data_IF_955019571501
#
_entry.id   IF_955019571501
#
_cell.length_a   1.000
_cell.length_b   1.000
_cell.length_c   1.000
_cell.angle_alpha   90.00
_cell.angle_beta   90.00
_cell.angle_gamma   90.00
#
_symmetry.space_group_name_H-M   'P 1'
#
loop_
_entity.id
_entity.type
_entity.pdbx_description
1 polymer ?
#
# COMPACT_ATOMS: atom_id res chain seq x y z
N UNK A 1 -31.91 -25.00 -10.83
CA UNK A 1 -31.84 -25.09 -9.02
C UNK A 1 -32.14 -23.90 -8.65
N UNK A 2 -31.57 -23.29 -7.13
CA UNK A 2 -31.47 -22.36 -6.41
C UNK A 2 -30.45 -21.50 -6.65
N UNK A 3 -29.15 -22.24 -7.15
CA UNK A 3 -28.15 -21.93 -7.49
C UNK A 3 -28.29 -21.10 -8.65
N UNK A 4 -28.52 -21.63 -9.96
CA UNK A 4 -28.72 -21.37 -11.21
C UNK A 4 -29.61 -19.74 -11.07
N UNK A 5 -30.94 -20.44 -10.13
CA UNK A 5 -31.82 -19.01 -10.12
C UNK A 5 -31.04 -17.47 -9.43
N UNK A 6 -29.90 -17.53 -8.43
CA UNK A 6 -28.94 -16.89 -7.63
C UNK A 6 -27.80 -16.24 -8.42
N UNK A 7 -27.15 -17.30 -9.47
CA UNK A 7 -26.04 -16.91 -9.85
C UNK A 7 -24.79 -17.91 -8.82
N UNK A 8 -25.11 -18.10 -7.59
CA UNK A 8 -23.88 -18.17 -6.68
C UNK A 8 -24.26 -19.48 -5.76
N UNK A 9 -23.43 -19.91 -4.85
CA UNK A 9 -23.82 -21.36 -4.17
C UNK A 9 -24.40 -20.86 -3.09
N UNK A 10 -25.25 -21.22 -2.41
CA UNK A 10 -26.53 -21.20 -1.67
C UNK A 10 -25.91 -22.18 -0.32
N UNK A 11 -26.01 -21.64 0.74
CA UNK A 11 -26.03 -22.38 2.26
C UNK A 11 -28.46 -22.45 1.90
N UNK A 12 -28.44 -23.51 2.16
CA UNK A 12 -30.02 -23.61 2.48
C UNK A 12 -30.58 -24.47 3.70
N UNK A 13 -31.29 -23.67 4.43
CA UNK A 13 -32.29 -24.70 5.41
C UNK A 13 -33.79 -25.01 4.60
N UNK A 14 -33.78 -26.07 5.32
CA UNK A 14 -35.14 -26.86 4.45
C UNK A 14 -35.54 -27.34 5.51
N UNK A 15 -37.00 -27.78 5.93
CA UNK A 15 -37.91 -28.38 6.51
C UNK A 15 -38.67 -29.10 5.49
N UNK A 16 -39.25 -30.35 5.69
CA UNK A 16 -39.98 -31.84 5.69
C UNK A 16 -41.29 -31.56 6.50
N UNK A 17 -42.67 -31.53 5.77
CA UNK A 17 -43.86 -31.43 6.82
C UNK A 17 -44.51 -32.43 5.36
N UNK A 18 -45.00 -33.62 6.20
CA UNK A 18 -46.04 -34.47 5.64
C UNK A 18 -45.65 -34.76 4.02
N UNK A 19 -44.39 -35.35 3.76
CA UNK A 19 -43.68 -35.36 2.61
C UNK A 19 -43.15 -34.14 1.63
N UNK A 20 -43.50 -33.24 2.08
CA UNK A 20 -43.43 -32.02 1.35
C UNK A 20 -42.28 -31.16 2.06
N UNK A 21 -41.51 -30.83 0.95
CA UNK A 21 -39.96 -29.60 1.12
C UNK A 21 -40.91 -28.76 1.38
N UNK A 22 -40.08 -28.06 2.41
CA UNK A 22 -40.82 -26.22 2.55
C UNK A 22 -38.93 -25.68 2.56
N UNK A 23 -38.74 -24.24 1.94
CA UNK A 23 -37.61 -23.87 1.93
C UNK A 23 -38.22 -22.90 3.48
N UNK A 24 -37.06 -23.41 4.52
CA UNK A 24 -37.03 -21.60 5.56
C UNK A 24 -36.15 -20.88 5.18
N UNK A 25 -34.89 -21.24 5.28
CA UNK A 25 -33.41 -19.80 4.61
C UNK A 25 -32.89 -20.49 3.55
N UNK A 26 -32.30 -19.27 2.74
CA UNK A 26 -31.22 -19.61 1.60
C UNK A 26 -30.45 -18.46 1.61
N UNK A 27 -29.30 -18.56 1.86
CA UNK A 27 -28.05 -17.54 1.78
C UNK A 27 -27.21 -17.79 1.22
N UNK A 28 -26.35 -16.41 0.50
CA UNK A 28 -24.91 -16.68 -0.11
C UNK A 28 -24.38 -17.59 0.39
N UNK A 29 -23.07 -18.47 -0.12
CA UNK A 29 -21.56 -18.68 0.69
C UNK A 29 -20.97 -17.72 0.50
N UNK A 30 -20.67 -17.72 1.44
CA UNK A 30 -19.38 -15.99 1.63
C UNK A 30 -18.15 -16.64 1.67
N UNK A 31 -17.80 -17.65 2.20
CA UNK A 31 -16.54 -18.15 2.38
C UNK A 31 -15.72 -18.11 1.05
N UNK A 32 -16.71 -18.87 -0.34
CA UNK A 32 -15.55 -19.41 -1.14
C UNK A 32 -15.11 -18.65 -1.63
N UNK A 33 -15.06 -17.25 -1.76
CA UNK A 33 -13.69 -16.27 -1.98
C UNK A 33 -13.42 -15.56 -0.96
N UNK A 34 -13.28 -16.24 0.20
CA UNK A 34 -12.50 -15.18 1.36
C UNK A 34 -11.26 -15.15 1.10
N UNK A 35 -10.71 -14.10 1.32
CA UNK A 35 -9.24 -13.71 0.95
C UNK A 35 -8.77 -13.87 2.09
N UNK A 36 -7.40 -14.92 2.02
CA UNK A 36 -5.97 -14.96 2.84
C UNK A 36 -5.99 -13.74 3.74
N UNK A 37 -5.35 -13.82 5.42
CA UNK A 37 -5.05 -12.91 6.08
C UNK A 37 -3.65 -12.43 5.52
N UNK A 38 -3.19 -12.84 4.19
CA UNK A 38 -1.74 -11.99 3.97
C UNK A 38 -2.15 -11.27 2.66
N UNK A 39 -3.77 -11.67 1.93
CA UNK A 39 -4.05 -11.01 0.87
C UNK A 39 -4.99 -9.81 1.64
N UNK A 40 -5.86 -10.34 2.90
CA UNK A 40 -5.89 -8.94 3.48
C UNK A 40 -5.17 -7.81 3.95
N UNK A 41 -4.09 -8.42 4.30
CA UNK A 41 -2.63 -7.31 5.18
C UNK A 41 -2.22 -6.79 4.26
N UNK A 42 -1.81 -7.07 2.74
CA UNK A 42 -1.25 -6.72 1.74
C UNK A 42 -2.49 -5.71 0.68
N UNK A 43 -4.11 -5.97 0.88
CA UNK A 43 -4.54 -5.36 0.01
C UNK A 43 -4.50 -3.69 -0.80
N UNK A 44 -3.99 -3.24 0.69
CA UNK A 44 -3.52 -1.66 -0.07
C UNK A 44 -2.31 -1.33 0.13
N UNK A 45 -1.51 -2.50 -0.38
CA UNK A 45 -0.12 -1.95 -0.40
C UNK A 45 0.14 -1.22 -1.94
N UNK A 46 1.44 -0.67 -1.62
CA UNK A 46 2.35 0.27 -2.89
C UNK A 46 2.78 -1.07 -3.60
N UNK A 47 3.06 -0.96 -4.74
CA UNK A 47 4.46 -1.42 -5.65
C UNK A 47 5.68 -1.54 -5.42
N UNK A 48 5.89 -2.42 -4.30
CA UNK A 48 7.46 -2.10 -4.39
C UNK A 48 7.83 -3.11 -4.86
N UNK A 49 9.15 -2.74 -6.33
CA UNK A 49 10.18 -3.21 -6.55
C UNK A 49 11.34 -3.74 -5.71
N UNK A 50 11.93 -4.98 -6.52
CA UNK A 50 12.88 -5.96 -5.51
C UNK A 50 14.19 -4.67 -5.31
N UNK A 51 14.59 -4.15 -6.54
CA UNK A 51 15.27 -2.79 -5.98
C UNK A 51 14.86 -1.57 -5.10
N UNK A 52 14.02 -1.81 -4.48
CA UNK A 52 13.78 -0.45 -3.71
C UNK A 52 13.99 -1.20 -2.46
N UNK A 53 14.32 0.29 -1.82
CA UNK A 53 14.62 0.46 -0.32
C UNK A 53 13.98 1.10 -0.17
N UNK A 54 13.01 0.74 1.15
CA UNK A 54 12.21 1.32 1.75
C UNK A 54 12.65 1.49 3.29
N UNK A 55 12.34 2.60 4.01
CA UNK A 55 12.50 3.18 5.25
C UNK A 55 11.63 3.81 5.96
N UNK A 56 11.35 3.25 7.31
CA UNK A 56 10.30 4.82 8.01
C UNK A 56 11.58 5.93 8.38
N UNK A 57 12.97 6.49 8.29
CA UNK A 57 13.15 7.07 8.73
C UNK A 57 11.81 8.67 9.31
N UNK A 58 12.09 9.44 8.82
CA UNK A 58 10.82 10.80 9.28
C UNK A 58 9.45 10.45 9.49
N UNK A 59 8.94 9.47 8.47
CA UNK A 59 7.92 8.94 8.33
C UNK A 59 7.02 8.24 9.46
N UNK A 60 8.39 7.52 10.20
CA UNK A 60 7.82 7.34 11.58
C UNK A 60 7.84 8.02 12.97
N UNK A 61 8.20 8.60 12.43
CA UNK A 61 7.58 9.93 13.68
C UNK A 61 6.51 10.62 13.54
N UNK A 62 6.49 10.94 11.84
CA UNK A 62 5.76 11.68 11.38
C UNK A 62 3.97 11.15 11.12
N UNK A 63 3.76 10.02 11.08
CA UNK A 63 3.03 8.84 10.65
C UNK A 63 3.42 7.34 11.52
N UNK A 64 3.49 7.37 13.08
CA UNK A 64 4.14 6.37 13.32
C UNK A 64 2.92 4.85 13.18
N UNK A 65 1.76 5.30 13.21
CA UNK A 65 0.96 4.05 12.94
C UNK A 65 0.56 3.37 11.65
N UNK A 66 -0.55 2.75 12.11
CA UNK A 66 -1.68 2.37 10.55
C UNK A 66 -2.06 3.29 10.50
N UNK A 67 -1.96 3.86 9.13
CA UNK A 67 -2.63 4.74 8.04
C UNK A 67 -4.04 4.25 7.82
N UNK A 68 -5.07 5.05 7.68
CA UNK A 68 -6.33 4.84 7.16
C UNK A 68 -6.57 4.66 5.67
N UNK A 69 -7.34 4.18 4.94
CA UNK A 69 -7.42 3.55 3.58
C UNK A 69 -8.13 5.17 2.99
N UNK A 70 -8.23 5.56 3.84
CA UNK A 70 -8.51 7.56 3.40
C UNK A 70 -7.33 8.33 3.63
N UNK A 71 -6.19 8.19 4.76
CA UNK A 71 -5.55 8.65 4.97
C UNK A 71 -3.96 8.22 3.39
N UNK A 72 -4.40 6.96 3.34
CA UNK A 72 -3.29 6.58 2.18
C UNK A 72 -3.99 7.15 1.11
N UNK A 73 -5.07 7.16 0.28
CA UNK A 73 -5.46 7.75 -0.68
C UNK A 73 -5.52 9.29 -1.13
N UNK A 74 -5.56 10.12 0.15
CA UNK A 74 -5.55 10.95 0.04
C UNK A 74 -3.87 12.13 0.59
N UNK A 75 -3.74 11.88 2.12
CA UNK A 75 -2.77 12.26 2.55
C UNK A 75 -1.49 11.65 1.30
N UNK A 76 -1.28 10.35 1.82
CA UNK A 76 -0.40 9.94 1.23
C UNK A 76 -0.01 9.97 -0.59
N UNK A 77 -0.99 10.30 -0.92
CA UNK A 77 -0.59 10.51 -2.32
C UNK A 77 -0.49 11.90 -2.53
N UNK A 78 -0.95 12.63 -2.02
CA UNK A 78 -0.66 14.55 -1.91
C UNK A 78 0.83 14.43 -1.58
N UNK A 79 1.34 13.88 -0.74
CA UNK A 79 2.89 14.19 -0.32
C UNK A 79 3.44 13.55 -1.19
N UNK A 80 3.49 12.19 -1.75
CA UNK A 80 4.32 11.28 -2.73
C UNK A 80 4.02 12.87 -3.91
N UNK A 81 3.20 13.38 -4.30
CA UNK A 81 2.69 14.34 -5.41
C UNK A 81 3.72 15.38 -5.01
N UNK A 82 3.84 16.45 -3.82
CA UNK A 82 4.70 16.93 -3.48
C UNK A 82 6.25 16.72 -3.79
N UNK A 83 6.67 15.65 -3.28
CA UNK A 83 8.27 15.21 -3.47
C UNK A 83 8.35 15.03 -4.98
N UNK A 84 7.31 14.40 -5.93
CA UNK A 84 8.13 14.75 -7.37
C UNK A 84 8.84 15.94 -7.60
N UNK A 85 8.01 16.98 -7.87
CA UNK A 85 9.02 18.19 -8.65
C UNK A 85 10.08 18.78 -6.89
N UNK A 86 10.30 17.68 -6.19
CA UNK A 86 11.59 18.35 -5.25
C UNK A 86 12.76 17.50 -5.51
N UNK A 87 12.15 16.18 -6.05
CA UNK A 87 13.18 15.45 -6.26
C UNK A 87 13.72 15.14 -7.39
N UNK A 88 12.62 15.19 -8.50
CA UNK A 88 13.04 14.14 -10.12
C UNK A 88 12.37 15.49 -10.97
N UNK A 89 12.21 16.73 -10.61
CA UNK A 89 11.45 17.87 -11.51
C UNK A 89 9.78 17.03 -12.05
N UNK A 90 9.50 17.66 -13.12
CA UNK A 90 8.41 17.74 -13.72
C UNK A 90 8.00 16.77 -14.65
N UNK A 91 8.90 16.02 -15.14
CA UNK A 91 8.52 15.53 -15.91
C UNK A 91 8.53 13.41 -16.03
N UNK A 92 7.49 13.30 -14.58
CA UNK A 92 7.79 12.25 -14.33
C UNK A 92 6.14 11.57 -14.72
N UNK A 93 6.08 10.54 -15.35
CA UNK A 93 4.74 10.04 -15.87
C UNK A 93 4.00 8.63 -14.99
N UNK A 94 4.09 9.13 -13.70
CA UNK A 94 3.42 8.21 -12.25
C UNK A 94 2.40 8.49 -12.19
N UNK A 95 1.32 8.45 -12.37
CA UNK A 95 0.28 8.80 -12.28
C UNK A 95 -0.43 8.12 -11.10
N UNK A 96 -0.61 7.06 -10.97
CA UNK A 96 -0.96 5.75 -10.25
C UNK A 96 0.32 4.76 -9.25
N UNK A 97 1.43 5.33 -9.44
CA UNK A 97 2.15 4.62 -8.41
C UNK A 97 2.89 5.27 -7.48
N UNK A 98 2.72 5.16 -6.05
CA UNK A 98 3.42 5.75 -5.38
C UNK A 98 4.93 5.63 -5.14
N UNK A 99 5.62 6.53 -5.58
CA UNK A 99 7.32 6.18 -5.73
C UNK A 99 8.00 5.89 -4.86
N UNK A 100 7.84 7.20 -4.14
CA UNK A 100 8.69 8.09 -3.01
C UNK A 100 8.00 7.74 -1.76
N UNK A 101 6.82 7.90 -1.48
CA UNK A 101 5.91 7.43 -0.14
C UNK A 101 4.89 5.95 -0.41
N UNK A 102 5.58 4.84 -0.42
CA UNK A 102 5.04 3.58 -0.44
C UNK A 102 4.23 3.74 0.96
N UNK A 103 3.22 2.56 0.62
CA UNK A 103 2.78 2.05 1.97
C UNK A 103 2.99 0.35 2.35
N UNK A 104 3.50 -0.32 2.93
CA UNK A 104 3.49 -1.60 3.04
C UNK A 104 2.68 -1.89 4.84
N UNK A 105 1.81 -2.97 4.69
CA UNK A 105 1.42 -2.97 6.37
C UNK A 105 0.39 -1.83 6.54
N UNK A 106 0.02 -1.12 6.21
CA UNK A 106 -0.50 0.56 6.56
C UNK A 106 0.07 1.44 7.02
N UNK A 107 1.26 0.98 7.02
CA UNK A 107 2.40 1.71 7.14
C UNK A 107 3.22 3.19 6.44
N UNK A 108 3.17 4.28 6.47
CA UNK A 108 3.93 5.32 5.68
C UNK A 108 5.43 4.92 5.35
N UNK A 109 6.29 4.68 4.00
CA UNK A 109 7.28 3.91 4.00
C UNK A 109 8.11 5.28 3.10
N UNK A 110 9.09 5.56 3.13
CA UNK A 110 10.14 6.56 2.15
C UNK A 110 11.02 5.48 1.34
N UNK A 111 10.99 5.71 0.22
CA UNK A 111 11.39 4.75 -1.04
C UNK A 111 12.94 5.50 -0.60
N UNK A 112 14.13 5.32 -0.03
CA UNK A 112 15.37 5.98 -0.16
C UNK A 112 15.85 6.42 -1.53
N UNK A 113 15.93 5.30 -2.38
CA UNK A 113 16.20 5.42 -4.16
C UNK A 113 15.68 6.40 -4.87
N UNK A 114 14.22 6.14 -4.76
CA UNK A 114 13.37 7.90 -5.00
C UNK A 114 13.76 8.70 -4.52
N UNK A 115 14.06 8.84 -3.45
CA UNK A 115 13.65 10.42 -2.96
C UNK A 115 15.17 10.83 -2.71
N UNK A 116 16.33 10.00 -2.14
CA UNK A 116 17.47 10.37 -1.57
C UNK A 116 18.10 10.22 -2.78
N UNK A 117 18.62 9.10 -2.98
CA UNK A 117 19.81 8.55 -4.11
C UNK A 117 19.64 8.44 -5.57
N UNK A 118 18.47 8.42 -6.00
CA UNK A 118 18.38 9.03 -7.70
C UNK A 118 19.05 10.01 -7.97
N UNK A 119 19.62 10.56 -7.53
CA UNK A 119 19.99 12.03 -7.38
C UNK A 119 21.26 12.67 -7.11
N UNK A 120 21.82 11.15 -6.69
CA UNK A 120 23.44 11.58 -5.69
C UNK A 120 24.55 11.40 -6.91
N UNK A 121 25.05 12.84 -6.51
CA UNK A 121 26.66 12.70 -7.08
C UNK A 121 27.36 12.44 -6.49
N UNK A 122 28.53 11.25 -7.28
CA UNK A 122 29.80 11.43 -7.14
C UNK A 122 30.30 11.41 -5.77
N UNK A 123 30.05 13.16 -5.53
CA UNK A 123 30.24 13.87 -4.54
C UNK A 123 29.11 14.64 -3.62
N UNK A 124 28.98 14.10 -2.46
CA UNK A 124 27.21 14.51 -1.96
C UNK A 124 27.47 15.99 -1.44
N UNK A 125 26.61 16.72 -2.15
CA UNK A 125 26.62 18.43 -2.50
C UNK A 125 26.21 18.46 -1.15
N UNK A 126 26.18 19.58 -0.27
CA UNK A 126 25.85 20.19 0.59
C UNK A 126 24.44 19.98 1.65
N UNK A 127 23.21 20.29 -0.03
CA UNK A 127 21.83 20.39 0.35
C UNK A 127 21.84 18.95 0.64
N UNK A 128 22.72 17.67 -0.61
CA UNK A 128 22.29 16.34 -0.20
C UNK A 128 22.49 15.99 1.63
N UNK A 129 23.40 16.08 1.63
CA UNK A 129 23.68 15.99 3.28
C UNK A 129 22.61 16.33 4.35
N UNK A 130 22.52 17.79 4.16
CA UNK A 130 21.20 18.19 4.88
C UNK A 130 19.73 17.36 5.13
N UNK A 131 19.18 17.38 3.70
CA UNK A 131 18.74 16.32 3.65
C UNK A 131 18.70 14.82 4.22
N UNK A 132 19.63 14.30 4.16
CA UNK A 132 20.07 12.87 4.83
C UNK A 132 19.62 13.09 6.26
N UNK A 133 20.25 14.18 7.31
CA UNK A 133 19.87 14.38 8.18
C UNK A 133 18.46 14.83 8.35
N UNK A 134 18.14 15.13 7.67
CA UNK A 134 16.29 16.10 7.96
C UNK A 134 15.67 14.49 7.85
N UNK A 135 16.03 13.60 6.85
CA UNK A 135 14.96 12.96 7.06
C UNK A 135 15.50 11.18 7.68
N UNK A 136 17.13 10.99 8.06
CA UNK A 136 17.08 9.78 8.38
C UNK A 136 17.99 9.85 9.50
N UNK A 137 18.65 11.80 10.06
CA UNK A 137 19.26 11.70 11.29
C UNK A 137 20.77 11.64 11.13
N UNK A 138 20.81 10.92 10.29
CA UNK A 138 22.71 10.65 9.95
C UNK A 138 22.70 10.70 8.44
N UNK A 139 23.79 10.73 8.04
CA UNK A 139 24.48 10.22 6.75
C UNK A 139 24.28 9.12 6.34
N UNK A 140 24.12 8.87 5.16
CA UNK A 140 23.45 7.52 4.56
C UNK A 140 24.59 7.40 2.78
N UNK A 141 24.51 8.64 2.24
CA UNK A 141 25.93 8.82 1.14
C UNK A 141 27.05 8.79 0.91
N UNK A 142 27.37 7.32 0.73
CA UNK A 142 28.93 7.02 1.05
C UNK A 142 30.08 7.19 -0.21
N UNK A 143 31.25 7.29 -0.77
CA UNK A 143 31.87 7.41 -1.76
C UNK A 143 31.97 6.40 -2.42
N UNK A 144 31.50 5.26 -2.15
CA UNK A 144 31.59 3.92 -2.92
C UNK A 144 29.96 3.41 -3.39
N UNK A 145 28.99 4.47 -3.13
CA UNK A 145 27.68 4.41 -4.04
C UNK A 145 27.65 5.17 -5.07
#
# INVERSE_FOLDING_TARGET
>A
TLEQLFGWPRDVEWAIHKGVIYLLQCRPVTSLLAWSQDELIHELDSAILPNDATTTANTGEVLPGATSPLCQSTNMRCADFVMIPLFAGINHPLWYNNSRITTSHHHALLNIYNTILRSAEKKPTLNQKVLELAVCGHKISTAEL
#
